data_IF_662005802899
#
_entry.id   IF_662005802899
#
_cell.length_a   1.000
_cell.length_b   1.000
_cell.length_c   1.000
_cell.angle_alpha   90.00
_cell.angle_beta   90.00
_cell.angle_gamma   90.00
#
_symmetry.space_group_name_H-M   'P 1'
#
loop_
_entity.id
_entity.type
_entity.pdbx_description
1 polymer ?
#
# COMPACT_ATOMS: atom_id res chain seq x y z
N UNK A 1 5.16 0.24 26.93
CA UNK A 1 3.73 0.29 26.68
C UNK A 1 2.82 1.42 26.15
N UNK A 2 2.49 1.52 24.76
CA UNK A 2 2.43 3.02 24.19
C UNK A 2 1.45 4.23 25.06
N UNK A 3 -0.06 2.72 25.43
CA UNK A 3 -1.01 3.78 26.41
C UNK A 3 -0.45 4.94 27.36
N UNK A 4 0.76 3.88 27.89
CA UNK A 4 1.22 4.33 29.28
C UNK A 4 2.27 5.53 28.98
N UNK A 5 2.67 5.56 27.33
CA UNK A 5 3.54 7.31 27.28
C UNK A 5 2.52 7.70 26.80
N UNK A 6 1.06 7.73 26.06
CA UNK A 6 0.12 8.86 25.62
C UNK A 6 -0.35 9.73 27.08
N UNK A 7 -0.91 8.53 28.24
CA UNK A 7 -0.82 9.29 29.31
C UNK A 7 -0.15 10.21 29.84
N UNK A 8 1.31 9.94 29.79
CA UNK A 8 1.99 10.54 30.43
C UNK A 8 2.15 11.78 29.76
N UNK A 9 2.52 12.23 28.70
CA UNK A 9 2.36 12.84 27.46
C UNK A 9 1.26 14.05 27.78
N UNK A 10 0.11 13.33 27.92
CA UNK A 10 -1.26 14.33 27.96
C UNK A 10 -1.15 15.46 29.30
N UNK A 11 -1.24 14.18 29.97
CA UNK A 11 -0.84 14.68 31.42
C UNK A 11 0.26 15.79 31.79
N UNK A 12 1.20 16.19 31.25
CA UNK A 12 2.38 16.96 31.30
C UNK A 12 1.80 18.33 30.58
N UNK A 13 1.65 18.16 29.38
CA UNK A 13 0.60 18.85 28.23
C UNK A 13 -0.58 20.00 29.08
N UNK A 14 -1.60 18.86 29.93
CA UNK A 14 -2.45 19.32 29.99
C UNK A 14 -2.35 20.36 31.54
N UNK A 15 -1.38 20.44 31.97
CA UNK A 15 -0.84 21.04 33.51
C UNK A 15 -0.14 22.38 32.95
N UNK A 16 0.40 21.88 31.59
CA UNK A 16 1.49 23.37 31.32
C UNK A 16 0.57 24.33 30.85
N UNK A 17 -0.71 23.80 30.05
CA UNK A 17 -1.61 24.79 28.86
C UNK A 17 -2.39 25.48 29.93
N UNK A 18 -2.70 24.95 31.62
CA UNK A 18 -3.18 25.41 32.06
C UNK A 18 -2.90 26.54 33.40
N UNK A 19 -1.67 26.87 32.67
CA UNK A 19 -0.82 28.38 33.61
C UNK A 19 -0.64 29.40 32.72
N UNK A 20 -0.53 30.80 33.56
CA UNK A 20 -0.37 32.04 32.74
C UNK A 20 0.85 31.78 32.20
N UNK A 21 0.69 32.59 31.00
CA UNK A 21 2.12 32.82 30.06
C UNK A 21 3.44 32.84 30.77
N UNK A 22 3.38 33.86 32.10
CA UNK A 22 4.13 34.06 32.88
C UNK A 22 4.86 32.74 33.06
N UNK A 23 4.53 31.97 33.88
CA UNK A 23 4.91 30.91 34.31
C UNK A 23 4.89 29.63 33.29
N UNK A 24 4.76 29.60 31.97
CA UNK A 24 4.24 28.45 31.28
C UNK A 24 6.05 28.31 30.44
N UNK A 25 6.48 27.51 30.99
CA UNK A 25 7.43 26.97 30.32
C UNK A 25 7.46 25.42 29.18
N UNK A 26 7.19 26.03 27.81
CA UNK A 26 7.31 25.27 26.90
C UNK A 26 8.81 24.85 26.15
N UNK A 27 9.68 25.17 26.56
CA UNK A 27 11.09 24.66 26.71
C UNK A 27 11.21 22.92 27.78
N UNK A 28 10.90 23.37 28.91
CA UNK A 28 11.38 22.67 29.92
C UNK A 28 9.89 21.22 29.44
N UNK A 29 9.04 21.88 28.83
CA UNK A 29 8.14 20.59 28.91
C UNK A 29 8.41 19.50 27.41
N UNK A 30 9.16 20.41 26.74
CA UNK A 30 9.75 20.03 25.41
C UNK A 30 10.97 18.93 26.01
N UNK A 31 11.47 19.34 26.91
CA UNK A 31 12.63 18.27 27.70
C UNK A 31 12.08 17.26 28.29
N UNK A 32 10.56 17.37 29.23
CA UNK A 32 10.29 16.53 29.98
C UNK A 32 9.72 15.20 28.73
N UNK A 33 8.94 16.15 27.81
CA UNK A 33 8.49 15.01 26.78
C UNK A 33 9.57 14.11 25.97
N UNK A 34 10.72 14.76 25.74
CA UNK A 34 11.47 13.86 25.30
C UNK A 34 12.07 12.60 25.96
N UNK A 35 12.59 13.68 27.45
CA UNK A 35 13.01 12.52 28.34
C UNK A 35 12.40 11.40 28.47
N UNK A 36 10.67 11.43 28.70
CA UNK A 36 9.77 10.24 28.62
C UNK A 36 9.58 9.27 27.06
N UNK A 37 9.82 10.45 25.95
CA UNK A 37 10.26 9.84 24.68
C UNK A 37 11.69 8.71 24.99
N UNK A 38 12.43 9.11 25.20
CA UNK A 38 14.20 8.15 25.13
C UNK A 38 13.31 7.33 26.26
N UNK A 39 12.62 7.73 27.55
CA UNK A 39 12.96 6.32 28.17
C UNK A 39 11.87 4.76 27.81
N UNK A 40 11.38 5.49 26.73
CA UNK A 40 10.23 4.28 25.68
C UNK A 40 10.69 3.65 24.41
N UNK A 41 12.06 4.56 24.55
CA UNK A 41 12.88 4.29 23.37
C UNK A 41 12.59 4.47 21.72
N UNK A 42 11.67 5.70 22.21
CA UNK A 42 10.71 6.73 21.01
C UNK A 42 11.43 7.83 20.84
N UNK A 43 11.73 7.65 19.36
CA UNK A 43 12.79 8.94 18.85
C UNK A 43 11.75 10.46 18.66
N UNK A 44 12.58 11.14 19.10
CA UNK A 44 11.53 12.58 18.76
C UNK A 44 11.46 12.76 17.08
N UNK A 45 10.70 13.51 16.47
CA UNK A 45 10.90 13.88 15.28
C UNK A 45 11.39 15.05 15.14
N UNK A 46 11.77 16.03 13.90
CA UNK A 46 12.07 16.46 13.69
C UNK A 46 11.24 17.77 13.56
N UNK A 47 10.03 17.48 13.05
CA UNK A 47 8.61 18.12 13.08
C UNK A 47 8.15 18.46 14.14
N UNK A 48 8.29 17.75 14.94
CA UNK A 48 7.84 17.83 16.78
C UNK A 48 9.09 18.75 17.54
N UNK A 49 10.14 18.73 17.29
CA UNK A 49 11.14 19.80 17.69
C UNK A 49 11.21 21.19 17.03
N UNK A 50 10.49 21.61 15.13
CA UNK A 50 10.72 22.50 15.19
C UNK A 50 9.58 23.54 15.46
N UNK A 51 8.16 22.80 15.27
CA UNK A 51 6.87 22.92 16.56
C UNK A 51 7.29 23.55 17.64
N UNK A 52 7.91 23.12 19.06
CA UNK A 52 7.97 23.21 20.14
C UNK A 52 9.25 24.61 19.61
N UNK A 53 10.39 24.88 18.81
CA UNK A 53 10.64 26.25 18.55
C UNK A 53 9.77 27.41 18.70
N UNK A 54 8.92 27.24 17.49
CA UNK A 54 7.97 28.22 17.17
C UNK A 54 6.88 28.50 18.19
N UNK A 55 6.45 27.86 18.82
CA UNK A 55 6.00 27.80 20.30
C UNK A 55 6.95 28.21 21.68
N UNK A 56 7.65 27.77 21.34
CA UNK A 56 8.74 28.96 22.10
C UNK A 56 8.98 30.32 21.94
N UNK A 57 9.19 30.33 21.02
CA UNK A 57 9.62 31.90 20.35
C UNK A 57 8.05 32.72 20.96
N UNK A 58 6.59 31.90 20.39
CA UNK A 58 5.30 32.64 20.74
C UNK A 58 5.19 32.98 22.27
N UNK A 59 5.80 31.86 23.02
CA UNK A 59 5.51 32.01 24.07
C UNK A 59 6.59 33.31 24.86
N UNK A 60 7.92 33.56 24.22
CA UNK A 60 8.70 34.52 24.48
C UNK A 60 7.94 35.91 23.86
N UNK A 61 7.52 35.98 22.95
CA UNK A 61 6.66 37.06 22.14
C UNK A 61 5.56 37.41 23.64
N UNK A 62 4.84 36.59 23.77
CA UNK A 62 3.41 36.47 24.04
C UNK A 62 4.09 37.29 25.81
N UNK A 63 4.75 36.58 26.20
CA UNK A 63 5.01 36.81 27.61
C UNK A 63 5.35 38.91 28.16
N UNK A 64 5.94 38.87 26.83
CA UNK A 64 6.31 40.33 26.41
C UNK A 64 5.07 41.49 26.53
N UNK A 65 4.02 40.97 25.48
CA UNK A 65 3.00 41.88 25.69
C UNK A 65 1.71 41.48 26.49
N UNK A 66 1.23 39.97 26.74
CA UNK A 66 0.72 40.03 27.94
C UNK A 66 1.08 38.80 28.30
N UNK A 67 1.58 39.13 30.09
CA UNK A 67 2.03 38.30 30.71
C UNK A 67 1.05 37.38 31.63
N UNK A 68 -0.38 37.58 31.80
CA UNK A 68 -1.35 37.20 32.38
C UNK A 68 -2.46 36.52 31.52
N UNK A 69 -2.10 36.62 30.48
CA UNK A 69 -2.91 35.80 28.98
C UNK A 69 -3.08 34.70 29.85
N UNK A 70 -3.80 33.81 29.89
CA UNK A 70 -4.26 32.13 29.96
C UNK A 70 -4.88 31.46 28.59
N UNK A 71 -3.68 30.79 28.11
CA UNK A 71 -3.86 30.09 26.75
C UNK A 71 -5.40 29.09 26.63
N UNK A 72 -5.24 28.41 28.17
CA UNK A 72 -6.56 27.55 27.62
C UNK A 72 -8.00 27.98 28.51
N UNK A 73 -7.96 29.31 28.52
CA UNK A 73 -8.79 29.87 29.09
C UNK A 73 -9.73 31.07 27.75
N UNK A 74 -8.95 31.31 26.37
CA UNK A 74 -9.04 32.12 25.60
C UNK A 74 -9.63 31.05 24.47
N UNK A 75 -8.51 29.90 24.53
CA UNK A 75 -8.91 28.50 23.34
C UNK A 75 -9.79 28.21 23.89
N UNK A 76 -10.65 27.85 24.95
CA UNK A 76 -11.46 26.81 25.21
C UNK A 76 -12.88 27.02 25.08
N UNK A 77 -13.59 28.30 24.72
CA UNK A 77 -14.27 29.26 23.84
C UNK A 77 -14.44 28.32 22.12
N UNK A 78 -12.94 28.68 21.75
CA UNK A 78 -12.90 28.27 20.15
C UNK A 78 -12.38 26.78 20.36
N UNK A 79 -11.82 26.24 20.62
CA UNK A 79 -12.13 24.49 20.88
C UNK A 79 -13.18 23.83 20.61
N UNK A 80 -14.19 24.38 21.74
CA UNK A 80 -15.65 23.85 21.70
C UNK A 80 -15.76 24.16 20.40
N UNK A 81 -15.94 25.05 19.70
CA UNK A 81 -16.44 25.70 18.37
C UNK A 81 -16.11 24.85 17.13
N UNK A 82 -14.31 24.69 17.71
CA UNK A 82 -14.04 24.01 16.75
C UNK A 82 -14.03 22.40 16.45
N UNK A 83 -14.07 21.74 17.59
CA UNK A 83 -14.63 20.27 18.08
C UNK A 83 -15.68 19.26 17.46
N UNK A 84 -16.26 20.47 17.46
CA UNK A 84 -18.04 20.29 17.02
C UNK A 84 -18.39 19.58 15.95
N UNK A 85 -17.73 20.98 14.83
CA UNK A 85 -17.98 21.09 13.26
C UNK A 85 -16.78 20.87 12.36
N UNK A 86 -15.76 21.21 12.71
CA UNK A 86 -14.50 20.87 12.03
C UNK A 86 -13.73 19.99 12.06
N UNK A 87 -13.41 19.27 13.03
CA UNK A 87 -12.55 17.97 13.33
C UNK A 87 -13.22 16.42 12.58
N UNK A 88 -14.51 16.36 12.55
CA UNK A 88 -14.84 15.05 12.00
C UNK A 88 -15.07 15.21 10.62
N UNK A 89 -15.31 16.47 10.21
CA UNK A 89 -15.60 17.19 9.07
C UNK A 89 -14.49 16.92 7.38
N UNK A 90 -13.51 17.51 8.27
CA UNK A 90 -12.25 17.77 7.96
C UNK A 90 -11.28 16.09 7.62
N UNK A 91 -11.34 15.45 8.49
CA UNK A 91 -10.77 13.80 8.34
C UNK A 91 -11.42 13.28 7.47
N UNK A 92 -12.21 13.34 7.14
CA UNK A 92 -13.00 12.49 5.66
C UNK A 92 -12.83 13.35 4.74
N UNK A 93 -12.49 14.82 4.63
CA UNK A 93 -12.51 15.17 3.10
C UNK A 93 -11.22 15.29 2.67
N UNK A 94 -9.95 15.42 4.14
CA UNK A 94 -8.94 15.57 3.76
C UNK A 94 -8.13 14.49 3.10
N UNK A 95 -8.47 13.28 3.39
CA UNK A 95 -8.25 12.09 3.14
C UNK A 95 -8.37 11.65 1.55
N UNK A 96 -9.57 12.11 1.40
CA UNK A 96 -9.93 11.53 0.09
C UNK A 96 -9.11 12.91 -1.25
N UNK A 97 -8.93 14.08 -0.75
CA UNK A 97 -8.65 15.08 -1.34
C UNK A 97 -6.87 14.98 -2.15
N UNK A 98 -6.45 14.24 -0.57
CA UNK A 98 -4.59 14.25 -0.43
C UNK A 98 -4.37 12.97 -1.47
N UNK A 99 -5.53 11.74 -1.32
CA UNK A 99 -5.53 10.52 -2.29
C UNK A 99 -5.78 11.09 -3.84
N UNK A 100 -6.49 12.00 -4.40
CA UNK A 100 -6.89 12.54 -5.80
C UNK A 100 -5.62 13.75 -6.46
N UNK A 101 -5.07 14.22 -5.44
CA UNK A 101 -3.61 15.56 -5.39
C UNK A 101 -2.49 14.29 -5.93
N UNK A 102 -2.27 13.21 -4.75
CA UNK A 102 -1.21 11.95 -5.04
C UNK A 102 -1.42 11.14 -6.10
N UNK A 103 -2.67 10.92 -6.48
CA UNK A 103 -2.65 10.49 -8.27
C UNK A 103 -2.81 11.44 -9.40
N UNK A 104 -2.81 12.66 -9.03
CA UNK A 104 -2.33 13.13 -10.21
C UNK A 104 -1.14 13.93 -10.03
N UNK A 105 -0.45 14.12 -9.10
CA UNK A 105 1.17 13.71 -9.81
C UNK A 105 1.84 12.11 -10.21
N UNK A 106 1.27 11.57 -9.36
CA UNK A 106 1.41 10.16 -10.22
C UNK A 106 1.35 10.20 -11.82
N UNK A 107 -0.10 9.84 -12.23
CA UNK A 107 0.22 10.26 -13.47
C UNK A 107 0.80 11.14 -14.43
N UNK A 108 1.36 12.66 -13.72
CA UNK A 108 1.87 13.43 -14.36
C UNK A 108 3.31 13.28 -14.50
N UNK A 109 3.78 11.96 -13.44
CA UNK A 109 5.18 11.63 -13.03
C UNK A 109 5.88 10.43 -14.05
N UNK A 110 4.37 9.51 -14.06
CA UNK A 110 4.35 8.63 -14.85
C UNK A 110 5.08 7.90 -16.44
N UNK A 111 4.76 9.73 -16.99
CA UNK A 111 5.05 9.55 -18.74
C UNK A 111 6.72 10.24 -18.84
N UNK A 112 7.30 10.91 -17.75
CA UNK A 112 8.39 11.00 -17.30
C UNK A 112 9.63 9.98 -17.09
N UNK A 113 9.01 9.28 -16.10
CA UNK A 113 9.32 7.84 -16.05
C UNK A 113 9.34 6.50 -16.24
N UNK A 114 8.99 6.30 -17.44
CA UNK A 114 8.61 5.85 -18.92
C UNK A 114 9.78 6.38 -20.01
N UNK A 115 10.01 7.33 -19.86
CA UNK A 115 10.71 7.68 -21.30
C UNK A 115 12.28 7.87 -20.72
N UNK A 116 12.47 7.61 -19.18
CA UNK A 116 13.97 7.38 -18.41
C UNK A 116 14.08 5.75 -18.67
N UNK A 117 12.96 4.85 -18.63
CA UNK A 117 12.75 3.58 -18.58
C UNK A 117 13.28 3.09 -19.98
N UNK A 118 12.16 3.86 -21.54
CA UNK A 118 12.57 3.27 -22.24
C UNK A 118 13.95 3.38 -23.20
N UNK A 119 14.45 5.04 -22.35
CA UNK A 119 16.12 5.35 -22.53
C UNK A 119 16.82 4.62 -22.22
N UNK A 120 16.68 4.11 -21.12
CA UNK A 120 17.76 2.91 -20.29
C UNK A 120 17.81 1.34 -21.68
N UNK A 121 16.19 1.01 -21.43
CA UNK A 121 16.49 -0.06 -22.58
C UNK A 121 16.68 -0.12 -23.96
N UNK A 122 16.83 1.12 -24.49
CA UNK A 122 17.72 1.65 -26.05
C UNK A 122 18.50 1.66 -25.78
N UNK A 123 20.08 1.72 -24.79
CA UNK A 123 20.85 2.24 -24.87
C UNK A 123 21.52 1.15 -23.79
N UNK A 124 20.43 -0.30 -24.23
CA UNK A 124 21.04 -1.27 -23.42
C UNK A 124 21.91 -1.47 -22.23
N UNK A 125 21.56 -0.27 -21.05
CA UNK A 125 22.50 -0.60 -19.84
C UNK A 125 21.87 -1.07 -18.55
N UNK A 126 20.64 -1.65 -19.12
CA UNK A 126 19.83 -2.74 -18.17
C UNK A 126 20.60 -4.46 -18.84
N UNK A 127 21.12 -4.27 -19.59
CA UNK A 127 21.72 -5.90 -19.95
C UNK A 127 22.81 -6.33 -18.68
N UNK A 128 23.29 -5.04 -18.06
CA UNK A 128 24.43 -5.74 -16.92
C UNK A 128 23.85 -5.49 -15.94
N UNK A 129 22.66 -5.39 -15.66
CA UNK A 129 21.85 -5.68 -14.24
C UNK A 129 21.05 -6.81 -14.47
N UNK A 130 20.01 -7.12 -15.59
CA UNK A 130 19.53 -8.21 -15.79
C UNK A 130 20.48 -9.50 -15.81
N UNK A 131 21.62 -9.98 -15.59
CA UNK A 131 22.59 -10.87 -15.12
C UNK A 131 22.45 -11.30 -13.69
N UNK A 132 21.53 -10.52 -12.86
CA UNK A 132 21.10 -10.99 -11.08
C UNK A 132 20.78 -12.08 -11.76
N UNK A 133 21.00 -13.03 -10.47
CA UNK A 133 20.37 -14.45 -10.29
C UNK A 133 18.64 -14.05 -10.19
N UNK A 134 18.52 -13.22 -9.37
CA UNK A 134 16.89 -12.81 -9.15
C UNK A 134 16.31 -12.86 -10.60
N UNK A 135 17.03 -12.20 -11.66
CA UNK A 135 16.08 -11.92 -12.88
C UNK A 135 15.84 -13.82 -13.34
N UNK A 136 17.09 -14.37 -13.51
CA UNK A 136 16.90 -15.85 -14.13
C UNK A 136 15.77 -16.71 -13.00
N UNK A 137 15.86 -16.52 -11.77
CA UNK A 137 14.61 -17.06 -11.38
C UNK A 137 13.31 -16.50 -11.31
N UNK A 138 12.82 -15.02 -11.46
CA UNK A 138 12.10 -14.36 -12.22
C UNK A 138 11.26 -15.15 -13.72
N UNK A 139 12.35 -15.77 -14.09
CA UNK A 139 12.29 -15.65 -15.89
C UNK A 139 11.51 -17.41 -15.89
N UNK A 140 12.26 -18.38 -14.96
CA UNK A 140 11.45 -19.45 -14.25
C UNK A 140 10.16 -19.23 -13.86
N UNK A 141 9.83 -18.54 -12.90
CA UNK A 141 8.65 -18.51 -12.08
C UNK A 141 7.75 -18.38 -12.97
N UNK A 142 8.08 -17.52 -14.15
CA UNK A 142 6.75 -16.88 -15.08
C UNK A 142 6.65 -17.80 -16.14
N UNK A 143 7.85 -18.77 -16.64
CA UNK A 143 7.55 -19.93 -17.37
C UNK A 143 6.75 -20.95 -16.73
N UNK A 144 7.00 -21.42 -15.31
CA UNK A 144 6.10 -22.41 -14.85
C UNK A 144 4.89 -21.62 -14.23
N UNK A 145 4.62 -20.42 -14.63
CA UNK A 145 3.53 -19.97 -14.07
C UNK A 145 2.30 -20.49 -15.49
N UNK A 146 2.88 -20.34 -16.80
CA UNK A 146 2.52 -20.22 -18.35
C UNK A 146 2.43 -21.74 -18.31
N UNK A 147 3.31 -22.05 -17.87
CA UNK A 147 2.83 -23.56 -18.38
C UNK A 147 1.36 -24.37 -17.19
N UNK A 148 1.51 -23.75 -16.02
CA UNK A 148 -0.29 -23.65 -15.16
C UNK A 148 -1.25 -23.53 -15.92
N UNK A 149 -0.82 -22.19 -16.38
CA UNK A 149 -1.86 -21.22 -16.90
C UNK A 149 -2.29 -22.36 -18.32
N UNK A 150 -1.68 -22.74 -19.27
CA UNK A 150 -1.99 -23.58 -20.30
C UNK A 150 -2.22 -24.32 -20.36
N UNK A 151 -2.36 -25.45 -19.26
CA UNK A 151 -2.81 -26.67 -18.57
C UNK A 151 -4.26 -26.40 -18.03
N UNK A 152 -4.36 -25.21 -17.54
CA UNK A 152 -5.63 -25.12 -16.78
C UNK A 152 -6.74 -24.37 -17.91
N UNK A 153 -6.18 -24.06 -18.81
CA UNK A 153 -6.62 -23.74 -20.39
C UNK A 153 -7.19 -24.92 -20.81
N UNK A 154 -6.25 -25.70 -21.02
CA UNK A 154 -6.29 -26.89 -21.71
C UNK A 154 -7.92 -27.90 -20.93
N UNK A 155 -7.73 -28.02 -19.85
CA UNK A 155 -8.08 -28.76 -18.60
C UNK A 155 -10.16 -27.99 -19.98
N UNK A 156 -9.97 -26.44 -19.24
CA UNK A 156 -10.91 -25.97 -19.26
C UNK A 156 -11.79 -25.92 -20.19
N UNK A 157 -11.29 -25.89 -21.33
CA UNK A 157 -11.28 -26.12 -22.83
C UNK A 157 -12.14 -27.72 -22.91
N UNK A 158 -11.24 -28.77 -22.40
CA UNK A 158 -12.01 -30.32 -22.27
C UNK A 158 -13.11 -30.50 -22.07
N UNK A 159 -13.48 -29.58 -20.43
CA UNK A 159 -14.59 -29.80 -19.54
C UNK A 159 -15.53 -29.24 -20.62
N UNK A 160 -15.47 -27.97 -20.81
CA UNK A 160 -16.58 -26.90 -21.74
C UNK A 160 -16.97 -27.60 -22.81
N UNK A 161 -16.11 -27.89 -23.16
CA UNK A 161 -16.54 -29.41 -24.85
C UNK A 161 -16.99 -30.15 -24.46
N UNK A 162 -16.38 -30.97 -23.03
CA UNK A 162 -17.69 -32.11 -23.23
C UNK A 162 -18.90 -31.98 -22.46
N UNK A 163 -19.03 -30.87 -21.92
CA UNK A 163 -20.13 -30.65 -21.59
C UNK A 163 -21.59 -30.24 -22.32
N UNK A 164 -21.00 -29.14 -23.63
CA UNK A 164 -21.53 -28.59 -24.74
C UNK A 164 -22.44 -30.11 -25.38
N UNK A 165 -21.25 -31.24 -25.89
CA UNK A 165 -21.73 -32.52 -26.46
C UNK A 165 -22.41 -33.10 -25.35
N UNK A 166 -22.88 -33.00 -24.18
CA UNK A 166 -23.67 -33.80 -23.47
C UNK A 166 -25.22 -33.44 -23.15
N UNK A 167 -25.32 -31.75 -23.58
CA UNK A 167 -26.30 -31.09 -23.70
C UNK A 167 -27.67 -31.16 -24.59
N UNK A 168 -26.89 -31.64 -25.39
CA UNK A 168 -27.55 -31.59 -27.07
C UNK A 168 -28.21 -33.01 -27.22
N UNK A 169 -28.95 -33.92 -26.63
CA UNK A 169 -29.52 -34.84 -26.44
C UNK A 169 -30.81 -35.18 -27.09
N UNK A 170 -31.41 -34.26 -28.38
CA UNK A 170 -32.00 -34.74 -29.01
C UNK A 170 -32.19 -34.45 -30.49
N UNK A 171 -32.17 -35.63 -31.13
CA UNK A 171 -32.60 -35.65 -32.62
C UNK A 171 -31.57 -37.10 -33.24
N UNK A 172 -32.63 -37.82 -33.88
CA UNK A 172 -32.08 -38.77 -34.90
C UNK A 172 -30.93 -39.01 -36.24
N UNK A 173 -30.64 -37.39 -36.64
CA UNK A 173 -28.91 -36.98 -37.04
C UNK A 173 -27.64 -36.95 -36.11
N UNK A 174 -27.88 -36.89 -34.64
CA UNK A 174 -27.48 -37.07 -33.78
C UNK A 174 -26.07 -38.54 -33.76
N UNK A 175 -26.45 -39.36 -34.19
CA UNK A 175 -25.73 -41.08 -34.45
C UNK A 175 -24.24 -40.86 -35.31
N UNK A 176 -24.65 -40.22 -36.18
CA UNK A 176 -23.18 -39.62 -37.03
C UNK A 176 -22.16 -38.47 -36.65
N UNK A 177 -22.94 -37.06 -35.97
CA UNK A 177 -21.92 -36.79 -35.77
C UNK A 177 -21.32 -36.83 -33.94
N UNK A 178 -22.12 -37.84 -33.18
CA UNK A 178 -21.45 -37.55 -32.02
C UNK A 178 -20.48 -38.58 -32.85
N UNK A 179 -20.29 -39.29 -32.97
CA UNK A 179 -18.89 -40.67 -33.56
C UNK A 179 -17.99 -39.48 -33.90
N UNK A 180 -17.96 -38.41 -34.33
CA UNK A 180 -16.82 -37.53 -34.98
C UNK A 180 -16.75 -36.50 -33.44
N UNK A 181 -17.50 -35.79 -32.77
CA UNK A 181 -17.59 -35.66 -31.59
C UNK A 181 -16.80 -36.08 -30.34
N UNK A 182 -17.15 -37.50 -30.28
CA UNK A 182 -16.00 -39.12 -29.61
C UNK A 182 -14.55 -38.73 -30.00
N UNK A 183 -14.65 -38.94 -31.71
CA UNK A 183 -13.54 -38.94 -31.97
C UNK A 183 -12.39 -37.57 -32.13
N UNK A 184 -13.04 -36.88 -31.98
CA UNK A 184 -12.14 -35.42 -31.89
C UNK A 184 -11.73 -35.40 -30.21
N UNK A 185 -13.10 -35.63 -29.59
CA UNK A 185 -12.55 -36.16 -27.95
C UNK A 185 -11.60 -36.53 -27.72
N UNK A 186 -11.42 -38.08 -28.08
CA UNK A 186 -10.13 -39.19 -27.99
C UNK A 186 -9.17 -38.19 -28.50
N UNK A 187 -8.92 -37.38 -29.55
CA UNK A 187 -7.79 -36.94 -30.19
C UNK A 187 -7.16 -35.45 -28.92
N UNK A 188 -8.13 -34.70 -28.90
CA UNK A 188 -7.87 -33.87 -27.90
C UNK A 188 -7.25 -34.04 -26.82
N UNK A 189 -7.95 -35.47 -25.81
CA UNK A 189 -7.68 -36.04 -24.59
C UNK A 189 -6.27 -36.75 -24.63
N UNK A 190 -5.59 -37.71 -26.30
CA UNK A 190 -4.35 -37.92 -25.97
C UNK A 190 -3.50 -36.82 -26.34
N UNK A 191 -3.65 -35.62 -27.08
CA UNK A 191 -2.72 -34.41 -27.12
C UNK A 191 -2.69 -33.70 -26.13
N UNK A 192 -3.69 -33.66 -25.21
CA UNK A 192 -4.04 -33.01 -23.67
C UNK A 192 -3.09 -34.14 -22.64
N UNK A 193 -2.88 -35.34 -22.77
CA UNK A 193 -2.32 -36.09 -21.83
C UNK A 193 -0.95 -36.46 -22.41
N UNK A 194 -0.46 -35.77 -23.42
CA UNK A 194 0.84 -35.78 -24.27
C UNK A 194 2.06 -34.43 -23.31
N UNK A 195 0.91 -33.81 -23.37
CA UNK A 195 1.22 -32.85 -23.49
C UNK A 195 1.59 -31.84 -21.86
N UNK A 196 0.92 -32.96 -20.91
CA UNK A 196 0.92 -33.07 -19.38
C UNK A 196 2.03 -33.79 -19.38
N UNK A 197 2.29 -35.34 -20.36
CA UNK A 197 3.52 -35.93 -19.94
C UNK A 197 4.98 -35.29 -20.32
N UNK A 198 4.33 -34.31 -21.53
CA UNK A 198 5.82 -33.72 -22.53
C UNK A 198 6.70 -32.77 -20.89
N UNK A 199 5.11 -31.83 -19.85
CA UNK A 199 5.52 -31.28 -19.10
C UNK A 199 6.57 -31.81 -18.05
N UNK A 200 5.53 -33.06 -17.25
CA UNK A 200 6.43 -33.16 -16.30
C UNK A 200 7.66 -34.16 -16.72
N UNK A 201 7.63 -34.01 -17.53
CA UNK A 201 8.98 -34.58 -17.99
C UNK A 201 10.39 -33.61 -18.40
N UNK A 202 9.85 -32.21 -19.05
CA UNK A 202 10.71 -31.10 -18.63
C UNK A 202 11.11 -31.01 -17.37
N UNK A 203 10.29 -31.13 -16.94
CA UNK A 203 10.48 -30.66 -15.35
C UNK A 203 11.73 -30.76 -14.91
N UNK A 204 12.58 -32.18 -15.12
CA UNK A 204 13.58 -33.34 -14.58
C UNK A 204 14.58 -32.93 -16.17
N UNK A 205 15.29 -31.81 -15.89
CA UNK A 205 16.86 -31.43 -16.09
C UNK A 205 17.01 -31.56 -14.76
N UNK A 206 17.90 -32.57 -14.51
CA UNK A 206 18.99 -32.45 -13.35
C UNK A 206 20.13 -31.76 -13.65
N UNK A 207 20.61 -30.62 -13.13
CA UNK A 207 22.08 -30.29 -13.50
C UNK A 207 23.15 -29.96 -14.66
#
# INVERSE_FOLDING_TARGET
DRKSLENKILEKVDNAFSMPLRELQLGKLLMQIARIAAQHNAPVSRDLVLFFRGMIALESFGRTLDPDFEVLRETSDYAKSFSQGALARNLLQQDSLLMVRDSQALVRELPFTLRILTKRLQQGNLAATLESPDVKRLSLEIERAGQRLSLALILGALVLGSSLLTFNRKGPLFDSLATFGLLGFGVAAFVGLWLIVAILKSGRQPD
#
